data_IF_409902821832
#
_entry.id   IF_409902821832
#
_cell.length_a   1.000
_cell.length_b   1.000
_cell.length_c   1.000
_cell.angle_alpha   90.00
_cell.angle_beta   90.00
_cell.angle_gamma   90.00
#
_symmetry.space_group_name_H-M   'P 1'
#
loop_
_entity.id
_entity.type
_entity.pdbx_description
1 polymer ?
#
# COMPACT_ATOMS: atom_id res chain seq x y z
N UNK A 1 26.35 5.92 22.86
CA UNK A 1 25.70 4.67 23.12
C UNK A 1 24.35 4.52 22.27
N UNK A 2 24.54 4.59 20.49
CA UNK A 2 23.64 5.06 19.47
C UNK A 2 23.01 3.64 19.04
N UNK A 3 22.00 3.79 19.90
CA UNK A 3 21.18 2.71 19.73
C UNK A 3 20.61 3.03 18.27
N UNK A 4 20.90 2.66 16.92
CA UNK A 4 20.50 2.22 15.76
C UNK A 4 19.21 1.48 15.87
N UNK A 5 17.91 1.86 16.13
CA UNK A 5 16.54 1.56 16.27
C UNK A 5 16.60 1.08 14.52
N UNK A 6 16.82 -0.48 14.75
CA UNK A 6 16.53 -1.21 13.48
C UNK A 6 15.02 -1.52 12.87
N UNK A 7 14.47 -0.32 12.03
CA UNK A 7 13.46 -0.56 11.81
C UNK A 7 13.10 -1.73 10.79
N UNK A 8 12.05 -3.20 11.13
CA UNK A 8 12.64 -4.10 10.12
C UNK A 8 11.07 -3.29 9.35
N UNK A 9 11.43 -3.77 7.59
CA UNK A 9 10.21 -3.10 7.13
C UNK A 9 9.18 -3.70 7.05
N UNK A 10 8.66 -3.23 6.81
CA UNK A 10 7.01 -4.05 6.95
C UNK A 10 6.77 -5.13 5.69
N UNK A 11 6.82 -6.06 5.53
CA UNK A 11 6.77 -7.39 4.94
C UNK A 11 5.15 -7.52 4.95
N UNK A 12 3.97 -6.89 3.77
CA UNK A 12 3.21 -6.93 2.95
C UNK A 12 2.33 -5.61 2.95
N UNK A 13 1.05 -6.31 2.60
CA UNK A 13 0.09 -5.39 2.05
C UNK A 13 -0.89 -5.36 3.19
N UNK A 14 -1.83 -3.99 3.79
CA UNK A 14 -3.28 -3.56 4.26
C UNK A 14 -4.05 -3.10 3.03
N UNK A 15 -5.13 -4.14 2.81
CA UNK A 15 -6.41 -3.43 2.27
C UNK A 15 -7.45 -3.17 3.08
N UNK A 16 -7.72 -1.95 3.07
CA UNK A 16 -9.17 -1.49 3.75
C UNK A 16 -10.26 -1.11 2.64
N UNK A 17 -11.89 -1.30 2.90
CA UNK A 17 -12.49 -0.51 1.86
C UNK A 17 -13.05 0.27 3.01
N UNK A 18 -13.28 1.27 2.29
CA UNK A 18 -14.40 2.64 2.49
C UNK A 18 -15.69 2.74 2.05
N UNK A 19 -16.98 2.56 2.57
CA UNK A 19 -18.16 2.73 1.31
C UNK A 19 -18.58 4.21 1.72
N UNK A 20 -18.68 5.08 0.99
CA UNK A 20 -19.38 6.26 0.70
C UNK A 20 -20.98 6.08 -0.03
N UNK A 21 -22.00 6.55 0.40
CA UNK A 21 -23.14 6.22 -0.41
C UNK A 21 -23.13 4.82 -0.76
N UNK A 22 -22.83 4.86 -2.58
CA UNK A 22 -22.75 3.61 -3.46
C UNK A 22 -21.61 3.91 -3.93
N UNK A 23 -20.64 4.15 -3.20
CA UNK A 23 -18.80 4.06 -3.82
C UNK A 23 -18.25 3.46 -2.55
N UNK A 24 -17.58 2.79 -3.67
CA UNK A 24 -16.71 2.13 -3.06
C UNK A 24 -15.39 2.61 -3.24
N UNK A 25 -14.49 2.55 -1.85
CA UNK A 25 -13.19 3.56 -2.02
C UNK A 25 -12.11 2.06 -1.50
N UNK A 26 -11.26 1.52 -2.83
CA UNK A 26 -10.46 0.51 -2.22
C UNK A 26 -9.11 1.51 -2.07
N UNK A 27 -8.69 1.25 -0.46
CA UNK A 27 -7.25 1.57 0.09
C UNK A 27 -6.22 0.44 0.52
N UNK A 28 -5.16 0.96 -0.78
CA UNK A 28 -4.06 -0.27 -0.22
C UNK A 28 -2.72 0.58 0.17
N UNK A 29 -2.46 -0.20 1.96
CA UNK A 29 -1.09 0.52 2.69
C UNK A 29 0.03 -0.98 1.89
N UNK A 30 1.11 -0.61 1.03
CA UNK A 30 1.76 -1.44 0.31
C UNK A 30 3.32 -0.78 0.64
N UNK A 31 3.83 -2.07 1.43
CA UNK A 31 5.38 -1.54 1.49
C UNK A 31 6.32 -0.62 0.69
N UNK A 32 6.69 0.34 0.87
CA UNK A 32 7.44 0.54 -0.16
C UNK A 32 8.57 0.41 -0.54
N UNK A 33 9.57 -0.98 -0.22
CA UNK A 33 10.50 -1.46 -0.61
C UNK A 33 10.38 -1.46 -1.81
N UNK A 34 11.87 -1.49 -2.61
CA UNK A 34 11.82 -1.08 -4.22
C UNK A 34 11.71 -2.49 -4.77
N UNK A 35 12.33 -3.76 -3.85
CA UNK A 35 11.90 -4.80 -4.70
C UNK A 35 9.83 -5.14 -4.94
N UNK A 36 9.56 -5.16 -3.97
CA UNK A 36 8.13 -5.03 -3.49
C UNK A 36 7.61 -3.94 -4.41
N UNK A 37 7.85 -2.94 -5.14
CA UNK A 37 7.19 -2.03 -6.36
C UNK A 37 7.15 -2.86 -7.89
N UNK A 38 7.91 -4.06 -7.90
CA UNK A 38 7.15 -4.68 -9.11
C UNK A 38 6.10 -5.35 -9.27
N UNK A 39 5.37 -5.76 -7.85
CA UNK A 39 3.87 -6.35 -7.65
C UNK A 39 3.02 -5.18 -8.08
N UNK A 40 3.28 -4.34 -7.88
CA UNK A 40 2.38 -2.88 -7.69
C UNK A 40 0.85 -2.75 -8.41
N UNK A 41 1.70 -3.25 -9.52
CA UNK A 41 0.70 -3.79 -10.54
C UNK A 41 -0.66 -4.48 -10.90
N UNK A 42 -0.54 -5.54 -9.85
CA UNK A 42 -1.43 -6.22 -9.66
C UNK A 42 -2.62 -5.79 -9.00
N UNK A 43 -2.32 -4.67 -7.96
CA UNK A 43 -3.14 -4.20 -7.52
C UNK A 43 -4.53 -2.79 -7.82
N UNK A 44 -3.67 -2.39 -8.62
CA UNK A 44 -4.78 -0.99 -9.57
C UNK A 44 -5.20 -1.69 -10.87
N UNK A 45 -5.15 -2.96 -11.50
CA UNK A 45 -5.72 -3.02 -12.52
C UNK A 45 -7.43 -2.87 -12.91
N UNK A 46 -8.11 -2.73 -11.59
CA UNK A 46 -9.73 -1.90 -12.32
C UNK A 46 -9.79 -0.56 -10.86
N UNK A 47 -8.84 0.24 -11.21
CA UNK A 47 -9.12 1.64 -10.12
C UNK A 47 -9.14 2.69 -11.41
N UNK A 48 -10.16 3.47 -11.08
CA UNK A 48 -10.30 4.26 -12.16
C UNK A 48 -9.61 5.56 -11.56
N UNK A 49 -9.21 5.64 -10.20
CA UNK A 49 -8.05 6.73 -10.38
C UNK A 49 -6.96 6.02 -8.97
N UNK A 50 -5.61 6.26 -9.35
CA UNK A 50 -4.45 5.94 -8.70
C UNK A 50 -3.55 6.95 -8.48
N UNK A 51 -3.57 7.24 -6.87
CA UNK A 51 -2.51 8.46 -6.62
C UNK A 51 -0.93 7.72 -5.89
N UNK A 52 0.17 8.20 -6.20
CA UNK A 52 1.27 7.49 -5.43
C UNK A 52 1.21 8.78 -4.79
N UNK A 53 1.80 9.00 -3.27
CA UNK A 53 2.14 9.91 -2.25
C UNK A 53 3.60 10.12 -2.08
#
# INVERSE_FOLDING_TARGET
MNEVVHTSPTIGSNVEEIVVKNTHFLMWDIGGQESLRSSWNTYYSNTEVWKML
#
